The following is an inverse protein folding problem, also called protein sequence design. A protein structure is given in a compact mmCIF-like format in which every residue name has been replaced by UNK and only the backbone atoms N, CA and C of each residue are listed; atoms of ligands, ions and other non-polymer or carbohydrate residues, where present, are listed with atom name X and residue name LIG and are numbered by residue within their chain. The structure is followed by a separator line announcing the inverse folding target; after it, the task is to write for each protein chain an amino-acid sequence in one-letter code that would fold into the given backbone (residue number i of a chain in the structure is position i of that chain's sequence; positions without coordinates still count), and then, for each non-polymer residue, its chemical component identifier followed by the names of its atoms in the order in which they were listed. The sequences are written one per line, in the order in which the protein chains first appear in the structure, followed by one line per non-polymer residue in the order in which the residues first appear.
data_IF_251517168414
#
_entry.id   IF_251517168414
#
_cell.length_a   1.000
_cell.length_b   1.000
_cell.length_c   1.000
_cell.angle_alpha   90.00
_cell.angle_beta   90.00
_cell.angle_gamma   90.00
#
_symmetry.space_group_name_H-M   'P 1'
#
loop_
_entity.id
_entity.type
_entity.pdbx_description
1 polymer ?
#
# COMPACT_ATOMS: atom_id res chain seq x y z
N UNK A 1 -12.09 -8.81 -6.99
CA UNK A 1 -11.47 -7.64 -5.72
C UNK A 1 -12.38 -6.61 -5.10
N UNK A 2 -12.38 -5.81 -6.62
CA UNK A 2 -14.08 -4.47 -5.81
C UNK A 2 -15.41 -5.35 -5.22
N UNK A 3 -15.92 -6.28 -5.78
CA UNK A 3 -16.65 -7.13 -5.04
C UNK A 3 -17.03 -7.92 -4.06
N UNK A 4 -15.78 -8.21 -3.78
CA UNK A 4 -15.34 -8.80 -2.01
C UNK A 4 -15.02 -8.29 -1.20
N UNK A 5 -13.71 -6.90 -1.22
CA UNK A 5 -13.34 -6.30 -0.03
C UNK A 5 -13.85 -4.86 -0.64
N UNK A 6 -14.52 -4.32 -1.38
CA UNK A 6 -14.81 -3.35 -1.62
C UNK A 6 -13.45 -2.14 -1.90
N UNK A 7 -13.22 -1.02 -1.26
CA UNK A 7 -12.37 0.06 -1.68
C UNK A 7 -11.29 -0.08 0.58
N UNK A 8 -11.71 -1.25 1.08
CA UNK A 8 -10.57 -1.58 2.06
C UNK A 8 -9.01 -1.78 1.75
N UNK A 9 -8.53 -1.49 2.76
CA UNK A 9 -6.68 -1.99 2.75
C UNK A 9 -6.89 -3.77 2.65
N UNK A 10 -7.78 -4.33 2.89
CA UNK A 10 -7.57 -5.65 2.81
C UNK A 10 -8.20 -5.78 0.96
N UNK A 11 -8.61 -4.76 0.12
CA UNK A 11 -8.43 -4.81 -1.17
C UNK A 11 -6.75 -4.63 -1.65
N UNK A 12 -6.47 -3.67 -1.11
CA UNK A 12 -5.19 -3.77 -1.31
C UNK A 12 -3.74 -4.89 -0.98
N UNK A 13 -4.29 -5.38 0.17
CA UNK A 13 -3.70 -6.37 0.63
C UNK A 13 -3.88 -7.80 -0.27
N UNK A 14 -4.83 -7.99 -0.88
CA UNK A 14 -5.43 -8.66 -1.56
C UNK A 14 -4.77 -8.99 -3.38
N UNK A 15 -4.54 -7.74 -3.52
CA UNK A 15 -3.33 -7.47 -4.72
C UNK A 15 -2.29 -8.03 -5.05
N UNK A 16 -1.58 -8.01 -3.85
CA UNK A 16 -0.52 -8.53 -3.58
C UNK A 16 -0.53 -9.86 -3.09
N UNK A 17 -1.55 -10.98 -2.16
CA UNK A 17 -1.59 -12.12 -1.89
C UNK A 17 -2.33 -12.96 -2.24
N UNK A 18 -3.30 -12.09 -3.34
CA UNK A 18 -4.73 -12.77 -3.98
C UNK A 18 -6.29 -13.03 -2.80
N UNK A 19 -7.00 -13.72 -3.41
CA UNK A 19 -8.16 -13.81 -2.31
C UNK A 19 -8.68 -14.75 -1.55
N UNK A 20 -7.78 -15.64 -1.61
CA UNK A 20 -7.83 -16.50 -1.12
C UNK A 20 -7.64 -17.00 0.78
N UNK A 21 -8.89 -17.63 0.97
CA UNK A 21 -8.80 -17.45 2.75
C UNK A 21 -7.48 -17.87 3.34
N UNK A 22 -6.86 -18.63 2.93
CA UNK A 22 -5.74 -18.97 3.59
C UNK A 22 -4.75 -17.99 3.73
N UNK A 23 -5.23 -17.08 3.13
CA UNK A 23 -3.65 -15.86 2.61
C UNK A 23 -4.41 -14.74 3.33
N UNK A 24 -5.58 -14.70 4.62
CA UNK A 24 -5.76 -13.32 5.00
C UNK A 24 -4.61 -12.89 5.94
N UNK A 25 -3.93 -13.54 6.65
CA UNK A 25 -2.56 -13.04 6.97
C UNK A 25 -1.27 -12.28 6.67
N UNK A 26 -1.22 -12.56 5.48
CA UNK A 26 -0.41 -11.86 4.03
C UNK A 26 -0.88 -10.73 3.52
N UNK A 27 -2.16 -10.74 3.22
CA UNK A 27 -3.12 -9.70 2.69
C UNK A 27 -3.16 -8.41 4.26
N UNK A 28 -3.09 -8.48 5.52
CA UNK A 28 -3.12 -8.07 6.34
C UNK A 28 -1.68 -7.41 6.44
N UNK A 29 -1.00 -8.50 6.43
CA UNK A 29 0.55 -7.45 6.73
C UNK A 29 0.95 -6.73 5.61
N UNK A 30 0.58 -7.19 4.50
CA UNK A 30 0.76 -5.98 3.18
C UNK A 30 0.35 -4.91 3.12
N UNK A 31 -1.02 -4.99 3.81
CA UNK A 31 -2.29 -3.75 3.77
C UNK A 31 -1.27 -2.91 4.83
N UNK A 32 -0.74 -3.58 5.96
CA UNK A 32 -0.29 -2.80 7.11
C UNK A 32 1.09 -1.56 6.78
N UNK A 33 1.89 -2.64 5.96
CA UNK A 33 2.78 -2.46 5.38
C UNK A 33 3.26 -0.93 4.49
N UNK A 34 1.64 -1.09 3.68
CA UNK A 34 1.63 -0.06 2.29
C UNK A 34 0.64 1.24 3.15
N UNK A 35 -0.05 0.75 4.41
CA UNK A 35 -0.52 1.95 4.55
C UNK A 35 0.57 2.59 5.96
N UNK A 36 1.36 1.65 6.51
CA UNK A 36 2.93 2.92 6.90
C UNK A 36 3.53 3.70 5.87
N UNK A 37 3.49 3.88 4.91
CA UNK A 37 4.39 4.06 4.08
C UNK A 37 3.74 5.28 3.27
N UNK A 38 2.17 4.89 3.05
CA UNK A 38 1.17 6.21 2.87
C UNK A 38 1.35 6.92 3.74
N UNK A 39 1.31 7.03 5.26
CA UNK A 39 1.15 7.29 6.49
C UNK A 39 2.60 8.73 6.15
N UNK A 40 3.25 7.84 6.31
CA UNK A 40 4.84 8.39 5.84
C UNK A 40 4.69 9.79 4.72
N UNK A 41 4.25 9.15 3.55
CA UNK A 41 4.07 10.04 2.45
C UNK A 41 3.13 11.23 2.63
N UNK A 42 1.67 11.19 3.28
CA UNK A 42 0.90 11.79 3.55
C UNK A 42 1.42 13.00 4.82
N UNK A 43 2.61 12.60 5.14
CA UNK A 43 2.69 13.27 6.32
C UNK A 43 4.02 14.44 5.39
N UNK A 44 4.82 13.86 4.39
CA UNK A 44 5.75 14.71 4.24
C UNK A 44 5.21 15.92 3.35
N UNK A 45 5.95 17.09 3.52
CA UNK A 45 5.94 17.97 2.70
C UNK A 45 5.78 17.93 0.79
N UNK A 46 5.90 19.13 0.63
CA UNK A 46 6.04 18.88 -1.14
C UNK A 46 6.98 18.79 -1.52
N UNK A 47 7.79 19.81 -0.77
CA UNK A 47 9.27 19.55 -1.50
C UNK A 47 10.13 18.65 -0.97
N UNK A 48 9.76 17.68 0.02
CA UNK A 48 10.24 16.41 0.34
C UNK A 48 10.15 15.27 -0.39
N UNK A 49 8.48 15.32 -0.93
CA UNK A 49 7.75 14.60 -2.25
C UNK A 49 8.35 14.65 -2.96
N UNK A 50 8.76 15.76 -3.33
CA UNK A 50 9.41 16.11 -4.80
C UNK A 50 10.81 15.83 -4.82
N UNK A 51 11.65 15.47 -3.58
CA UNK A 51 12.91 15.27 -3.72
C UNK A 51 13.01 13.29 -3.96
N UNK A 52 12.29 13.54 -2.96
CA UNK A 52 11.75 11.75 -3.01
C UNK A 52 11.66 10.94 -4.20
N UNK A 53 11.12 11.26 -5.11
CA UNK A 53 10.65 11.67 -6.60
C UNK A 53 11.64 11.44 -7.12
N UNK A 54 12.64 12.27 -7.59
CA UNK A 54 13.27 12.51 -8.36
C UNK A 54 14.73 11.82 -7.84
N UNK A 55 14.88 11.24 -6.59
CA UNK A 55 15.93 10.00 -6.44
C UNK A 55 15.27 8.96 -7.35
N UNK A 56 14.25 8.54 -6.57
CA UNK A 56 13.30 7.51 -7.40
C UNK A 56 13.77 7.14 -9.31
N UNK A 57 13.58 8.45 -9.26
CA UNK A 57 13.13 8.39 -11.02
C UNK A 57 15.02 7.66 -11.67
N UNK A 58 15.65 8.38 -10.88
CA UNK A 58 17.31 8.54 -11.22
C UNK A 58 17.85 7.12 -10.87
N UNK A 59 17.31 6.26 -10.49
CA UNK A 59 17.85 4.66 -10.20
C UNK A 59 16.98 3.64 -11.34
#
# INVERSE_FOLDING_TARGET
MMKIYGYSWEAVGAYNAGTSPKRSDIRKRYAKKIWENYRKLKGMSAEEKNKRLSIAVNK
#
